data_IF_588800651297
#
_entry.id   IF_588800651297
#
_cell.length_a   1.000
_cell.length_b   1.000
_cell.length_c   1.000
_cell.angle_alpha   90.00
_cell.angle_beta   90.00
_cell.angle_gamma   90.00
#
_symmetry.space_group_name_H-M   'P 1'
#
loop_
_entity.id
_entity.type
_entity.pdbx_description
1 polymer ?
#
# COMPACT_ATOMS: atom_id res chain seq x y z
N UNK A 1 19.35 5.77 -18.49
CA UNK A 1 20.93 4.84 -18.46
C UNK A 1 21.27 5.95 -17.11
N UNK A 2 21.83 4.93 -16.36
CA UNK A 2 22.55 5.31 -14.85
C UNK A 2 23.86 5.02 -14.97
N UNK A 3 24.71 6.26 -14.30
CA UNK A 3 25.79 6.28 -14.24
C UNK A 3 26.65 5.05 -13.45
N UNK A 4 27.13 3.72 -14.17
CA UNK A 4 27.72 2.72 -13.26
C UNK A 4 29.19 2.48 -13.41
N UNK A 5 29.90 1.94 -12.34
CA UNK A 5 31.03 1.98 -12.44
C UNK A 5 32.06 0.69 -11.71
N UNK A 6 32.87 -0.39 -11.84
CA UNK A 6 33.37 -0.82 -11.04
C UNK A 6 33.76 -0.94 -9.54
N UNK A 7 33.96 -0.01 -9.63
CA UNK A 7 34.15 0.44 -8.26
C UNK A 7 33.06 0.53 -7.48
N UNK A 8 31.90 0.91 -7.29
CA UNK A 8 30.89 0.72 -6.93
C UNK A 8 30.47 -0.73 -7.03
N UNK A 9 31.48 -1.84 -6.36
CA UNK A 9 30.72 -3.42 -6.41
C UNK A 9 30.61 -3.68 -5.28
N UNK A 10 29.48 -4.08 -5.08
CA UNK A 10 29.28 -4.95 -3.80
C UNK A 10 29.83 -6.48 -4.35
N UNK A 11 30.47 -7.40 -3.30
CA UNK A 11 30.72 -8.46 -3.54
C UNK A 11 30.07 -9.65 -2.36
N UNK A 12 29.19 -10.51 -2.48
CA UNK A 12 28.46 -11.55 -2.03
C UNK A 12 29.14 -12.09 -0.95
N UNK A 13 31.24 -12.72 -2.09
CA UNK A 13 31.92 -13.36 -1.40
C UNK A 13 32.44 -12.29 0.46
N UNK A 14 31.84 -11.36 0.52
CA UNK A 14 32.06 -10.14 1.96
C UNK A 14 30.95 -10.55 2.57
N UNK A 15 29.99 -10.99 2.76
CA UNK A 15 28.79 -11.85 3.52
C UNK A 15 29.16 -12.80 4.17
N UNK A 16 28.33 -13.24 5.56
CA UNK A 16 28.72 -14.32 5.52
C UNK A 16 27.67 -15.77 4.95
N UNK A 17 27.88 -15.54 3.55
CA UNK A 17 27.32 -16.69 2.93
C UNK A 17 28.50 -17.73 2.40
N UNK A 18 27.86 -18.42 2.19
CA UNK A 18 28.59 -20.19 1.16
C UNK A 18 28.40 -19.44 -0.13
N UNK A 19 29.70 -19.01 -0.68
CA UNK A 19 29.27 -18.84 -2.36
C UNK A 19 29.08 -19.40 -3.29
N UNK A 20 29.43 -20.64 -2.60
CA UNK A 20 29.88 -21.77 -3.94
C UNK A 20 28.12 -22.90 -3.93
N UNK A 21 27.79 -22.86 -2.77
CA UNK A 21 26.14 -23.47 -3.05
C UNK A 21 25.38 -22.40 -3.49
N UNK A 22 25.45 -21.00 -3.97
CA UNK A 22 24.54 -20.23 -4.40
C UNK A 22 24.59 -19.53 -6.05
N UNK A 23 23.96 -19.50 -6.80
CA UNK A 23 23.63 -19.05 -7.99
C UNK A 23 23.18 -17.71 -8.27
N UNK A 24 24.34 -16.63 -8.20
CA UNK A 24 23.75 -15.50 -8.65
C UNK A 24 23.73 -15.10 -10.24
N UNK A 25 22.36 -14.26 -10.44
CA UNK A 25 22.23 -13.36 -11.35
C UNK A 25 23.10 -12.03 -11.16
N UNK A 26 24.02 -11.47 -11.43
CA UNK A 26 24.77 -10.00 -10.69
C UNK A 26 24.43 -9.06 -12.01
N UNK A 27 24.74 -7.74 -11.45
CA UNK A 27 24.48 -6.61 -12.29
C UNK A 27 23.74 -5.64 -10.78
N UNK A 28 23.04 -4.67 -12.01
CA UNK A 28 22.06 -3.63 -11.41
C UNK A 28 21.06 -4.07 -10.48
N UNK A 29 20.66 -5.44 -10.77
CA UNK A 29 19.85 -6.02 -9.54
C UNK A 29 20.36 -7.67 -9.35
N UNK A 30 20.73 -8.01 -8.23
CA UNK A 30 20.58 -9.31 -7.81
C UNK A 30 19.79 -10.46 -7.70
N UNK A 31 19.57 -11.38 -8.26
CA UNK A 31 18.91 -12.79 -8.08
C UNK A 31 19.78 -13.87 -7.72
N UNK A 32 19.69 -14.55 -6.36
CA UNK A 32 20.07 -15.60 -6.02
C UNK A 32 18.85 -16.75 -5.95
N UNK A 33 19.63 -17.93 -6.42
CA UNK A 33 18.72 -19.04 -6.34
C UNK A 33 19.40 -20.01 -5.45
N UNK A 34 18.83 -20.15 -4.17
CA UNK A 34 19.52 -20.75 -3.09
C UNK A 34 19.26 -22.06 -2.72
N UNK A 35 19.23 -22.98 -1.74
CA UNK A 35 18.67 -24.34 -0.77
C UNK A 35 17.59 -23.33 -0.12
N UNK A 36 18.08 -22.33 1.22
CA UNK A 36 16.96 -21.75 1.90
C UNK A 36 16.81 -20.30 1.52
N UNK A 37 15.84 -19.88 0.94
CA UNK A 37 15.84 -18.18 1.08
C UNK A 37 15.83 -17.50 2.06
N UNK A 38 15.39 -18.05 3.36
CA UNK A 38 14.89 -17.40 4.36
C UNK A 38 16.42 -17.20 5.18
N UNK A 39 17.38 -18.46 4.36
CA UNK A 39 18.87 -18.21 5.63
C UNK A 39 19.28 -17.15 5.20
N UNK A 40 19.73 -17.41 3.19
CA UNK A 40 20.34 -16.32 2.71
C UNK A 40 20.06 -14.67 2.83
N UNK A 41 18.19 -14.34 3.11
CA UNK A 41 17.78 -13.41 3.00
C UNK A 41 18.40 -12.56 4.42
N UNK A 42 18.30 -13.23 5.57
CA UNK A 42 18.46 -13.50 7.44
C UNK A 42 20.49 -12.63 7.53
N UNK A 43 20.92 -13.47 6.73
CA UNK A 43 22.56 -13.49 6.22
C UNK A 43 22.73 -12.17 5.47
N UNK A 44 21.78 -11.67 4.38
CA UNK A 44 22.40 -10.15 4.05
C UNK A 44 21.77 -9.66 4.47
N UNK A 45 20.56 -9.31 5.40
CA UNK A 45 20.19 -7.97 5.99
C UNK A 45 20.91 -7.61 7.32
N UNK A 46 21.11 -6.56 6.89
CA UNK A 46 21.97 -5.03 7.67
C UNK A 46 23.24 -5.80 8.45
N UNK A 47 24.12 -6.79 7.50
CA UNK A 47 24.98 -6.82 7.57
C UNK A 47 26.18 -5.97 8.03
N UNK A 48 25.99 -4.66 6.79
CA UNK A 48 27.35 -3.69 6.59
C UNK A 48 26.61 -2.77 7.06
N UNK A 49 27.10 -1.60 7.91
CA UNK A 49 26.73 -0.25 7.86
C UNK A 49 26.30 0.85 6.62
N UNK A 50 27.57 0.41 5.68
CA UNK A 50 27.09 0.79 4.44
C UNK A 50 27.30 -0.12 3.37
N UNK A 51 25.83 -0.73 3.84
CA UNK A 51 25.35 -2.08 2.69
C UNK A 51 24.53 -1.35 1.50
N UNK A 52 25.08 -1.21 -0.11
CA UNK A 52 24.44 -0.57 -0.68
C UNK A 52 23.04 -1.32 -1.96
N UNK A 53 22.79 -2.08 -1.11
CA UNK A 53 21.55 -3.25 -1.57
C UNK A 53 20.67 -3.91 -0.32
N UNK A 54 19.45 -4.16 -0.19
CA UNK A 54 18.33 -4.87 0.41
C UNK A 54 17.67 -6.33 -0.13
N UNK A 55 18.24 -7.43 0.70
CA UNK A 55 17.60 -8.65 -0.20
C UNK A 55 16.14 -8.69 0.92
N UNK A 56 15.63 -9.20 -0.28
CA UNK A 56 13.87 -9.37 -0.04
C UNK A 56 14.10 -10.93 -0.49
N UNK A 57 12.71 -11.36 0.20
CA UNK A 57 12.07 -12.61 -0.34
C UNK A 57 11.04 -12.05 -1.64
N UNK A 58 11.29 -12.51 -3.01
CA UNK A 58 10.00 -11.90 -3.72
C UNK A 58 9.31 -11.45 -3.93
N UNK A 59 8.28 -12.33 -2.93
CA UNK A 59 6.95 -12.07 -2.24
C UNK A 59 6.75 -10.56 -1.22
N UNK A 60 8.16 -10.60 -0.96
CA UNK A 60 8.05 -9.34 -0.42
C UNK A 60 8.56 -7.40 -0.62
N UNK A 61 8.82 -7.78 -1.90
CA UNK A 61 9.24 -6.61 -2.83
C UNK A 61 8.53 -5.77 -2.91
N UNK A 62 8.33 -4.30 -2.93
CA UNK A 62 7.92 -3.52 -3.00
C UNK A 62 6.13 -3.75 -3.96
N UNK A 63 5.13 -4.20 -4.15
CA UNK A 63 4.18 -4.51 -4.85
C UNK A 63 3.89 -3.58 -6.31
N UNK A 64 4.57 -2.54 -6.02
CA UNK A 64 4.50 -1.70 -7.92
C UNK A 64 5.44 -2.34 -8.39
N UNK A 65 6.48 -2.87 -8.38
CA UNK A 65 7.35 -3.46 -9.01
C UNK A 65 6.70 -5.00 -9.83
N UNK A 66 5.40 -5.69 -9.42
CA UNK A 66 4.88 -6.55 -9.97
C UNK A 66 5.99 -7.84 -10.80
N UNK A 67 6.68 -7.88 -9.56
CA UNK A 67 7.97 -8.49 -10.22
C UNK A 67 8.21 -10.03 -9.00
N UNK A 68 7.38 -10.65 -9.01
CA UNK A 68 7.26 -11.77 -7.96
C UNK A 68 6.22 -13.39 -8.69
N UNK A 69 5.73 -13.27 -8.95
CA UNK A 69 4.46 -14.25 -9.75
C UNK A 69 5.14 -14.90 -10.91
N UNK A 70 6.18 -15.48 -10.72
CA UNK A 70 6.78 -16.34 -11.84
C UNK A 70 7.54 -17.35 -11.13
N UNK A 71 8.03 -18.49 -11.81
CA UNK A 71 8.59 -19.15 -11.58
C UNK A 71 10.04 -19.29 -11.97
N UNK A 72 10.06 -18.29 -12.84
CA UNK A 72 11.59 -18.11 -13.02
C UNK A 72 11.79 -16.73 -13.11
N UNK A 73 11.56 -15.77 -11.86
CA UNK A 73 12.06 -15.02 -10.70
C UNK A 73 12.22 -16.02 -9.94
N UNK A 74 14.09 -15.97 -9.29
CA UNK A 74 14.42 -16.36 -8.49
C UNK A 74 13.84 -16.02 -6.76
N UNK A 75 13.75 -17.07 -5.81
CA UNK A 75 12.97 -16.33 -4.55
C UNK A 75 13.66 -15.57 -3.47
N UNK A 76 15.26 -15.27 -3.97
CA UNK A 76 16.00 -14.44 -3.15
C UNK A 76 16.49 -13.26 -4.54
N UNK A 77 15.85 -11.73 -4.34
CA UNK A 77 16.15 -10.67 -4.77
C UNK A 77 16.99 -9.49 -3.97
N UNK A 78 17.98 -8.68 -4.77
CA UNK A 78 18.34 -8.11 -3.75
C UNK A 78 18.35 -6.56 -4.76
N UNK A 79 17.40 -6.04 -4.09
CA UNK A 79 16.95 -4.70 -4.57
C UNK A 79 18.14 -3.75 -4.43
N UNK A 80 19.07 -3.37 -5.69
CA UNK A 80 20.36 -2.50 -5.04
C UNK A 80 20.15 -0.82 -5.60
N UNK A 81 21.05 -0.48 -4.52
CA UNK A 81 20.69 1.10 -4.50
C UNK A 81 21.78 1.73 -6.44
N UNK A 82 20.89 3.19 -6.60
CA UNK A 82 21.27 3.27 -7.55
C UNK A 82 23.24 3.37 -8.02
N UNK A 83 23.45 3.22 -9.21
CA UNK A 83 24.83 2.88 -9.57
C UNK A 83 25.51 2.10 -8.80
N UNK A 84 25.47 1.42 -7.75
CA UNK A 84 25.73 0.22 -7.24
C UNK A 84 25.02 -1.21 -7.88
N UNK A 85 26.38 -1.91 -8.39
CA UNK A 85 26.13 -3.31 -8.84
C UNK A 85 26.30 -4.30 -7.39
N UNK A 86 26.11 -5.55 -7.41
CA UNK A 86 25.91 -6.84 -7.24
C UNK A 86 27.46 -7.89 -8.14
N UNK A 87 28.30 -8.48 -7.20
CA UNK A 87 28.71 -9.92 -8.01
C UNK A 87 29.00 -10.55 -7.19
N UNK A 88 29.42 -11.37 -7.36
CA UNK A 88 30.20 -13.11 -6.29
C UNK A 88 30.70 -13.09 -5.73
N UNK A 89 32.42 -12.71 -6.34
CA UNK A 89 33.56 -12.86 -5.68
C UNK A 89 34.37 -11.05 -6.31
N UNK A 90 35.07 -10.94 -5.63
CA UNK A 90 36.38 -9.95 -6.23
C UNK A 90 37.19 -10.76 -7.23
N UNK A 91 37.21 -9.93 -8.25
CA UNK A 91 38.43 -10.66 -9.19
C UNK A 91 39.30 -10.53 -8.65
N UNK A 92 40.89 -12.23 -8.73
CA UNK A 92 41.60 -12.27 -8.15
C UNK A 92 42.72 -11.25 -8.59
N UNK A 93 42.60 -11.01 -10.12
CA UNK A 93 43.48 -10.01 -10.40
C UNK A 93 43.16 -8.72 -10.79
N UNK A 94 43.20 -7.27 -9.90
CA UNK A 94 42.90 -6.12 -10.40
C UNK A 94 42.50 -5.70 -11.63
N UNK A 95 41.30 -5.33 -12.13
CA UNK A 95 41.54 -4.94 -13.36
C UNK A 95 42.03 -3.52 -13.49
N UNK A 96 42.36 -3.22 -15.01
CA UNK A 96 43.36 -2.15 -15.19
C UNK A 96 42.28 -1.40 -15.53
N UNK A 97 41.13 -1.62 -15.95
CA UNK A 97 40.12 -0.60 -16.68
C UNK A 97 38.52 -1.29 -16.04
N UNK A 98 37.80 -0.06 -16.24
CA UNK A 98 36.55 -0.92 -15.99
C UNK A 98 35.66 -1.39 -17.03
N UNK A 99 34.84 -2.11 -17.66
CA UNK A 99 34.38 -2.65 -18.71
C UNK A 99 32.90 -2.00 -18.82
N UNK A 100 32.61 -0.85 -18.44
CA UNK A 100 31.31 -0.12 -17.78
C UNK A 100 31.65 1.08 -17.83
N UNK A 101 30.58 2.06 -17.78
CA UNK A 101 30.82 3.59 -17.78
C UNK A 101 29.09 3.94 -16.78
N UNK A 102 28.13 2.65 -17.21
CA UNK A 102 26.84 2.98 -17.50
C UNK A 102 25.88 1.47 -17.26
N UNK A 103 25.21 1.61 -16.91
CA UNK A 103 24.11 0.21 -16.68
C UNK A 103 22.25 1.13 -16.04
N UNK A 104 21.74 -0.28 -15.99
CA UNK A 104 20.26 0.06 -16.53
C UNK A 104 20.04 -0.99 -15.96
N UNK A 105 18.59 -1.33 -15.31
CA UNK A 105 17.93 -2.59 -14.38
C UNK A 105 17.49 -2.39 -12.54
N UNK A 106 18.08 -1.11 -12.79
CA UNK A 106 17.80 -1.24 -11.23
C UNK A 106 16.26 -0.11 -11.08
N UNK A 107 15.16 -0.21 -9.92
CA UNK A 107 14.45 0.46 -9.44
C UNK A 107 13.33 1.48 -10.65
N UNK A 108 12.82 0.85 -11.50
CA UNK A 108 12.02 1.87 -11.96
C UNK A 108 11.26 2.93 -12.20
N UNK A 109 11.28 3.53 -10.45
CA UNK A 109 11.10 4.68 -10.32
C UNK A 109 12.03 5.84 -10.56
N UNK A 110 13.80 5.19 -10.17
CA UNK A 110 14.51 5.95 -10.05
C UNK A 110 14.78 6.73 -11.64
N UNK A 111 14.60 7.96 -11.62
CA UNK A 111 15.09 9.47 -12.26
C UNK A 111 15.34 8.94 -13.85
N UNK A 112 16.92 8.22 -13.70
CA UNK A 112 17.78 7.26 -14.90
C UNK A 112 17.15 6.63 -15.66
N UNK A 113 16.68 5.68 -14.75
CA UNK A 113 15.77 4.93 -15.60
C UNK A 113 14.65 5.24 -15.67
N UNK A 114 14.33 6.48 -16.27
CA UNK A 114 12.86 6.76 -16.88
C UNK A 114 13.12 6.46 -18.29
N UNK A 115 12.07 6.82 -19.26
CA UNK A 115 12.06 6.49 -20.82
C UNK A 115 11.12 7.15 -21.36
N UNK A 116 11.62 7.95 -22.59
CA UNK A 116 10.98 8.76 -23.00
C UNK A 116 9.93 8.34 -23.85
N UNK A 117 8.74 9.36 -24.00
CA UNK A 117 7.68 8.86 -25.07
C UNK A 117 7.28 10.01 -25.97
N UNK A 118 7.74 9.85 -27.43
CA UNK A 118 7.36 11.29 -27.84
C UNK A 118 6.18 10.97 -29.18
N UNK A 119 5.69 11.53 -29.22
CA UNK A 119 4.46 11.60 -30.54
C UNK A 119 4.84 13.05 -31.05
N UNK A 120 4.32 13.20 -32.43
CA UNK A 120 4.88 14.02 -32.76
C UNK A 120 4.33 15.56 -32.54
N UNK A 121 3.05 15.66 -31.33
CA UNK A 121 2.95 17.18 -31.03
C UNK A 121 2.71 16.64 -29.67
N UNK A 122 3.57 16.07 -28.63
CA UNK A 122 3.53 16.01 -27.20
C UNK A 122 5.01 15.31 -26.88
N UNK A 123 5.47 15.38 -25.97
CA UNK A 123 6.77 14.41 -25.28
C UNK A 123 6.53 14.56 -23.98
N UNK A 124 6.60 13.46 -23.60
CA UNK A 124 6.24 12.75 -22.22
C UNK A 124 7.26 12.07 -21.10
N UNK A 125 8.33 12.28 -20.75
CA UNK A 125 8.99 11.40 -19.95
C UNK A 125 8.32 11.30 -18.61
N UNK A 126 8.21 9.61 -18.72
CA UNK A 126 7.69 8.99 -17.32
C UNK A 126 8.06 7.82 -16.76
N UNK A 127 7.64 7.36 -15.96
CA UNK A 127 7.76 5.96 -15.11
C UNK A 127 6.61 5.19 -16.22
N UNK A 128 7.29 5.22 -17.40
CA UNK A 128 6.46 3.83 -18.39
C UNK A 128 6.39 2.23 -17.75
N UNK A 129 5.26 2.45 -17.29
CA UNK A 129 4.91 0.75 -17.14
C UNK A 129 4.43 0.34 -18.96
N UNK A 130 5.53 -0.48 -19.75
CA UNK A 130 5.24 -0.76 -21.24
C UNK A 130 3.76 -0.83 -21.09
N UNK A 131 2.78 -1.45 -20.78
CA UNK A 131 2.06 -2.03 -20.82
C UNK A 131 0.33 -0.84 -21.04
N UNK A 132 0.43 0.49 -21.21
CA UNK A 132 -0.33 1.35 -21.40
C UNK A 132 0.18 1.65 -23.27
N UNK A 133 1.13 1.33 -23.46
CA UNK A 133 1.70 1.59 -24.53
C UNK A 133 1.21 0.85 -25.70
N UNK A 134 0.90 -0.30 -24.91
CA UNK A 134 0.83 -1.66 -25.77
C UNK A 134 -0.35 -1.44 -26.29
N UNK A 135 -1.79 -1.18 -24.90
CA UNK A 135 -3.14 -1.21 -25.91
C UNK A 135 -3.33 0.01 -26.61
N UNK A 136 -2.39 1.15 -26.68
CA UNK A 136 -2.82 3.00 -27.12
C UNK A 136 -1.79 2.08 -29.22
N UNK A 137 -0.84 1.45 -28.88
CA UNK A 137 -0.47 1.01 -30.30
C UNK A 137 -1.46 -0.17 -30.55
N UNK A 138 -2.49 -0.53 -30.04
CA UNK A 138 -3.54 -1.44 -30.40
C UNK A 138 -4.83 -0.62 -31.24
N UNK A 139 -5.28 0.59 -30.41
CA UNK A 139 -5.82 1.58 -30.34
C UNK A 139 -5.96 2.48 -31.89
N UNK A 140 -4.71 2.76 -31.87
CA UNK A 140 -4.33 3.74 -33.33
C UNK A 140 -4.00 2.19 -34.31
N UNK A 141 -4.17 1.04 -34.86
CA UNK A 141 -4.20 -0.10 -35.55
C UNK A 141 -6.26 -0.26 -35.48
N UNK A 142 -6.50 0.22 -34.75
CA UNK A 142 -7.93 -0.24 -34.99
C UNK A 142 -8.22 -1.69 -34.15
N UNK A 143 -7.61 -2.47 -33.50
CA UNK A 143 -7.70 -3.78 -33.04
C UNK A 143 -7.93 -3.89 -31.68
N UNK A 144 -8.77 -4.47 -30.93
CA UNK A 144 -9.09 -4.84 -29.95
C UNK A 144 -8.06 -5.56 -29.21
N UNK A 145 -7.61 -5.01 -27.80
CA UNK A 145 -6.49 -5.57 -27.06
C UNK A 145 -7.21 -6.67 -26.08
N UNK A 146 -6.56 -7.92 -26.34
CA UNK A 146 -6.43 -9.23 -25.09
C UNK A 146 -5.72 -8.54 -23.71
N UNK A 147 -6.71 -9.11 -23.02
CA UNK A 147 -6.33 -8.69 -21.53
C UNK A 147 -4.92 -8.30 -21.61
N UNK A 148 -4.65 -7.79 -20.54
CA UNK A 148 -3.43 -7.21 -19.89
C UNK A 148 -3.05 -6.16 -18.99
N UNK A 149 -2.46 -5.49 -18.24
CA UNK A 149 -2.15 -4.82 -17.34
C UNK A 149 -2.21 -3.28 -17.62
N UNK A 150 -2.50 -3.14 -18.65
CA UNK A 150 -2.85 -1.49 -19.20
C UNK A 150 -4.23 -1.21 -19.16
N UNK A 151 -4.36 0.18 -18.35
CA UNK A 151 -5.79 0.81 -18.02
C UNK A 151 -5.96 1.18 -19.16
N UNK A 152 -6.85 0.37 -20.12
CA UNK A 152 -7.43 0.93 -20.91
C UNK A 152 -8.09 2.55 -21.04
N UNK A 153 -7.63 3.63 -22.27
CA UNK A 153 -8.52 4.75 -21.83
C UNK A 153 -7.41 5.45 -21.04
N UNK A 154 -6.24 4.86 -19.95
CA UNK A 154 -5.63 6.14 -19.59
C UNK A 154 -4.80 6.88 -20.09
N UNK A 155 -4.77 6.68 -21.80
CA UNK A 155 -3.30 7.22 -22.40
C UNK A 155 -4.23 8.16 -23.34
N UNK A 156 -5.54 8.50 -23.22
CA UNK A 156 -6.99 8.97 -23.80
C UNK A 156 -6.20 10.40 -24.39
N UNK A 157 -5.66 11.54 -23.74
CA UNK A 157 -5.50 12.62 -23.83
C UNK A 157 -4.15 12.62 -24.35
N UNK A 158 -3.59 11.33 -24.90
CA UNK A 158 -2.42 11.23 -25.65
C UNK A 158 -3.11 11.37 -27.57
N UNK A 159 -4.11 11.23 -27.46
CA UNK A 159 -5.14 11.24 -28.86
C UNK A 159 -5.77 12.10 -29.33
N UNK A 160 -5.50 12.83 -30.30
CA UNK A 160 -6.92 14.04 -30.94
C UNK A 160 -8.19 13.24 -30.91
N UNK A 161 -8.36 12.03 -31.37
CA UNK A 161 -9.68 11.11 -31.09
C UNK A 161 -9.51 10.37 -30.68
N UNK A 162 -9.58 9.64 -29.47
CA UNK A 162 -9.57 8.17 -28.96
C UNK A 162 -10.70 7.18 -29.47
N UNK A 163 -10.34 6.23 -30.26
CA UNK A 163 -11.14 5.40 -30.59
C UNK A 163 -11.51 4.39 -29.39
N UNK A 164 -11.34 4.42 -28.32
CA UNK A 164 -12.08 3.71 -27.04
C UNK A 164 -12.30 4.99 -26.10
N UNK A 165 -13.55 4.21 -25.69
CA UNK A 165 -14.00 5.43 -24.77
C UNK A 165 -14.21 5.05 -23.48
N UNK A 166 -13.78 5.08 -22.26
CA UNK A 166 -14.02 3.58 -20.84
C UNK A 166 -14.85 4.19 -20.78
N UNK A 167 -15.23 3.59 -19.42
CA UNK A 167 -16.97 3.65 -18.76
C UNK A 167 -16.70 2.90 -17.39
N UNK A 168 -17.52 3.41 -16.20
CA UNK A 168 -17.26 2.75 -14.95
C UNK A 168 -17.97 1.87 -14.77
N UNK A 169 -16.81 1.01 -14.36
CA UNK A 169 -17.47 -0.72 -14.06
C UNK A 169 -18.45 -0.92 -13.76
N UNK A 170 -19.83 -1.77 -13.67
CA UNK A 170 -20.65 -2.01 -12.57
C UNK A 170 -20.12 -2.62 -10.92
N UNK A 171 -20.61 -2.03 -10.30
CA UNK A 171 -20.52 -2.51 -8.71
C UNK A 171 -21.16 -3.91 -8.68
N UNK A 172 -20.41 -5.00 -8.04
CA UNK A 172 -20.42 -6.59 -8.11
C UNK A 172 -21.62 -6.61 -7.10
N UNK A 173 -21.20 -6.14 -5.62
CA UNK A 173 -21.79 -6.62 -4.51
C UNK A 173 -22.21 -4.88 -4.28
N UNK A 174 -23.78 -4.73 -3.93
CA UNK A 174 -23.82 -3.75 -3.06
C UNK A 174 -23.85 -3.82 -1.55
N UNK A 175 -23.32 -3.07 -0.71
CA UNK A 175 -23.97 -2.70 0.45
C UNK A 175 -25.35 -3.03 1.36
N UNK A 176 -25.36 -4.45 2.40
CA UNK A 176 -26.50 -4.36 2.91
C UNK A 176 -26.62 -3.70 4.37
N UNK A 177 -27.84 -3.67 4.66
CA UNK A 177 -27.83 -3.13 6.31
C UNK A 177 -27.28 -3.43 7.08
N UNK A 178 -26.25 -3.33 8.06
CA UNK A 178 -25.80 -3.32 9.25
C UNK A 178 -27.01 -4.68 10.01
N UNK A 179 -26.94 -6.22 10.33
CA UNK A 179 -27.57 -7.01 11.02
C UNK A 179 -27.90 -6.55 12.01
N UNK A 180 -29.37 -6.07 13.18
CA UNK A 180 -29.49 -6.09 14.15
C UNK A 180 -29.11 -7.41 15.03
N UNK A 181 -28.12 -6.83 16.60
CA UNK A 181 -27.19 -7.74 16.78
C UNK A 181 -28.43 -8.32 17.75
N UNK A 182 -28.55 -9.90 17.35
CA UNK A 182 -28.86 -10.62 18.49
C UNK A 182 -28.05 -11.00 19.71
N UNK A 183 -28.13 -10.44 20.75
CA UNK A 183 -26.92 -10.85 22.36
C UNK A 183 -26.86 -11.68 22.17
N UNK A 184 -25.29 -12.36 21.75
CA UNK A 184 -25.27 -14.03 22.21
C UNK A 184 -23.96 -13.49 22.23
N UNK A 185 -23.46 -13.72 23.23
CA UNK A 185 -21.50 -13.77 23.87
C UNK A 185 -21.34 -12.51 24.17
N UNK A 186 -19.82 -12.84 25.01
CA UNK A 186 -18.94 -11.78 25.60
C UNK A 186 -17.55 -11.81 24.90
N UNK A 187 -17.58 -10.67 24.19
CA UNK A 187 -16.35 -10.60 23.21
C UNK A 187 -15.25 -10.23 24.20
N UNK A 188 -15.58 -10.05 25.83
CA UNK A 188 -14.01 -9.98 27.00
C UNK A 188 -13.43 -8.55 26.50
N UNK A 189 -14.11 -7.57 25.81
CA UNK A 189 -13.81 -6.05 26.05
C UNK A 189 -14.61 -5.38 27.20
N UNK A 190 -13.47 -4.20 27.51
CA UNK A 190 -13.72 -3.76 28.98
C UNK A 190 -13.23 -2.16 28.59
N UNK A 191 -14.43 -0.98 28.72
CA UNK A 191 -14.15 0.35 28.90
C UNK A 191 -15.07 1.00 29.87
N UNK A 192 -14.69 1.86 30.58
CA UNK A 192 -15.16 2.59 31.74
C UNK A 192 -16.07 3.24 31.64
N UNK A 193 -16.56 3.70 30.39
CA UNK A 193 -17.45 4.94 30.26
C UNK A 193 -18.63 4.19 29.53
N UNK A 194 -20.17 4.24 29.99
CA UNK A 194 -21.23 4.28 29.29
C UNK A 194 -21.38 5.08 28.50
N UNK A 195 -21.35 5.35 27.10
CA UNK A 195 -22.12 6.62 26.38
C UNK A 195 -23.17 6.00 25.34
N UNK A 196 -24.07 6.35 24.96
CA UNK A 196 -25.43 5.55 24.10
C UNK A 196 -25.53 6.64 23.27
N UNK A 197 -25.31 6.91 21.97
CA UNK A 197 -25.06 7.45 20.79
C UNK A 197 -26.59 8.14 20.84
N UNK A 198 -26.69 9.18 20.33
CA UNK A 198 -27.70 10.27 20.16
C UNK A 198 -27.84 10.81 18.85
N UNK A 199 -28.46 10.43 18.24
CA UNK A 199 -28.98 10.92 16.73
C UNK A 199 -27.64 10.60 15.32
N UNK A 200 -27.24 10.25 14.94
CA UNK A 200 -25.85 9.97 13.72
C UNK A 200 -26.56 10.88 12.80
N UNK A 201 -25.26 12.07 12.67
CA UNK A 201 -25.85 13.03 11.50
C UNK A 201 -25.09 12.35 10.46
N UNK A 202 -25.06 12.65 9.21
CA UNK A 202 -24.69 12.51 8.19
C UNK A 202 -23.65 12.72 7.63
N UNK A 203 -22.17 12.35 7.96
CA UNK A 203 -21.28 12.67 8.09
C UNK A 203 -20.12 12.52 6.83
N UNK A 204 -19.69 13.45 5.93
CA UNK A 204 -19.22 13.89 4.41
C UNK A 204 -17.78 13.33 4.83
N UNK A 205 -17.83 12.19 4.63
CA UNK A 205 -16.39 11.44 5.06
C UNK A 205 -16.16 10.74 3.69
N UNK A 206 -17.03 11.03 2.50
CA UNK A 206 -16.75 9.85 1.57
C UNK A 206 -16.73 11.19 0.08
N UNK A 207 -15.66 11.87 0.31
CA UNK A 207 -16.16 13.19 -1.13
C UNK A 207 -15.49 12.99 -2.29
N UNK A 208 -15.45 11.41 -2.67
CA UNK A 208 -14.86 11.09 -3.62
C UNK A 208 -16.07 9.51 -4.31
N UNK A 209 -16.78 9.90 -3.48
CA UNK A 209 -18.11 8.75 -3.32
C UNK A 209 -17.34 7.58 -2.51
N UNK A 210 -18.16 6.64 -2.52
CA UNK A 210 -18.06 5.25 -1.79
C UNK A 210 -17.05 3.83 -2.67
N UNK A 211 -16.19 3.36 -1.62
CA UNK A 211 -15.37 2.71 -3.39
C UNK A 211 -16.45 1.41 -3.07
N UNK A 212 -16.35 1.04 -4.18
CA UNK A 212 -17.28 0.17 -5.04
C UNK A 212 -16.56 -1.34 -4.63
N UNK A 213 -17.15 -2.66 -4.21
CA UNK A 213 -17.10 -3.89 -4.02
C UNK A 213 -16.76 -4.32 -5.32
N UNK A 214 -16.06 -5.13 -6.19
CA UNK A 214 -15.91 -5.75 -7.94
C UNK A 214 -15.99 -7.17 -7.12
N UNK A 215 -16.32 -7.94 -6.35
CA UNK A 215 -16.31 -9.13 -6.15
C UNK A 215 -17.58 -9.43 -5.58
N UNK A 216 -17.79 -11.02 -5.56
CA UNK A 216 -19.19 -11.55 -4.56
C UNK A 216 -18.75 -11.22 -3.29
N UNK A 217 -19.29 -11.01 -2.20
CA UNK A 217 -19.12 -11.23 -0.60
C UNK A 217 -20.24 -10.23 -0.01
N UNK A 218 -20.24 -10.13 1.21
CA UNK A 218 -21.23 -9.73 2.23
C UNK A 218 -20.47 -8.21 3.03
N UNK A 219 -20.89 -7.24 2.64
CA UNK A 219 -20.51 -6.40 3.38
C UNK A 219 -21.46 -5.25 3.87
N UNK A 220 -21.67 -4.36 4.82
CA UNK A 220 -22.07 -2.95 5.36
C UNK A 220 -21.80 -1.92 5.63
N UNK A 221 -22.20 -0.92 5.51
CA UNK A 221 -21.64 0.51 5.70
C UNK A 221 -21.98 1.19 7.08
N UNK A 222 -20.47 1.52 7.75
CA UNK A 222 -20.89 1.72 9.54
C UNK A 222 -20.43 3.41 9.48
N UNK A 223 -21.27 3.91 9.66
CA UNK A 223 -21.51 5.39 9.81
C UNK A 223 -20.54 5.84 11.44
N UNK A 224 -20.02 6.58 11.58
CA UNK A 224 -19.65 7.00 13.04
C UNK A 224 -19.32 8.89 11.85
N UNK A 225 -19.00 9.16 13.35
CA UNK A 225 -19.25 10.90 13.20
C UNK A 225 -17.78 11.39 12.20
N UNK A 226 -16.67 10.70 12.64
CA UNK A 226 -15.44 11.56 11.72
C UNK A 226 -15.21 10.46 10.37
N UNK A 227 -15.32 9.39 10.43
CA UNK A 227 -15.54 8.03 9.38
C UNK A 227 -16.56 7.53 9.13
N UNK A 228 -16.23 6.73 8.13
CA UNK A 228 -17.47 5.61 7.36
C UNK A 228 -16.16 4.45 7.12
N UNK A 229 -16.79 3.58 7.18
CA UNK A 229 -16.18 2.05 7.26
C UNK A 229 -16.70 1.25 6.15
N UNK A 230 -16.41 -0.08 5.09
CA UNK A 230 -17.38 -0.62 4.70
C UNK A 230 -17.07 -2.16 4.86
N UNK A 231 -17.57 -2.38 5.85
CA UNK A 231 -17.42 -3.30 7.49
C UNK A 231 -17.79 -5.41 6.40
N UNK A 232 -16.82 -6.32 6.19
CA UNK A 232 -17.12 -7.30 5.70
C UNK A 232 -16.89 -7.96 6.65
N UNK A 233 -18.40 -9.13 6.71
CA UNK A 233 -18.74 -9.87 7.66
C UNK A 233 -18.12 -11.18 7.82
N UNK A 234 -17.74 -11.56 6.60
CA UNK A 234 -16.83 -12.81 6.29
C UNK A 234 -15.56 -12.63 6.91
N UNK A 235 -15.21 -11.42 6.96
CA UNK A 235 -13.59 -11.10 6.95
C UNK A 235 -13.44 -10.84 8.50
N UNK A 236 -14.85 -10.20 8.91
CA UNK A 236 -14.67 -10.08 10.50
C UNK A 236 -14.30 -8.83 10.38
N UNK A 237 -13.71 -7.76 9.29
CA UNK A 237 -12.71 -6.25 9.57
C UNK A 237 -13.45 -5.30 8.68
N UNK A 238 -12.90 -3.82 8.53
CA UNK A 238 -13.38 -3.42 7.66
C UNK A 238 -12.44 -3.77 6.19
N UNK A 239 -13.10 -3.77 4.88
CA UNK A 239 -12.93 -3.38 3.40
C UNK A 239 -11.97 -2.46 3.56
N UNK A 240 -12.32 -1.14 4.07
CA UNK A 240 -12.04 0.21 3.68
C UNK A 240 -12.61 0.80 5.06
N UNK A 241 -11.61 2.10 5.25
CA UNK A 241 -12.24 3.46 6.45
C UNK A 241 -11.67 4.18 5.29
N UNK A 242 -13.08 5.49 5.57
CA UNK A 242 -12.29 6.35 4.95
C UNK A 242 -12.87 7.90 5.87
N UNK A 243 -11.87 8.74 5.78
CA UNK A 243 -12.11 10.11 6.72
C UNK A 243 -11.26 10.93 5.97
N UNK A 244 -11.50 12.33 6.76
CA UNK A 244 -10.67 13.60 6.18
C UNK A 244 -10.79 14.27 7.44
N UNK A 245 -9.11 14.44 7.60
CA UNK A 245 -7.86 14.97 8.17
C UNK A 245 -8.59 17.03 7.86
N UNK A 246 -8.74 17.81 8.21
CA UNK A 246 -8.64 19.16 7.99
C UNK A 246 -6.93 19.62 8.31
N UNK A 247 -6.82 20.90 7.73
CA UNK A 247 -4.83 21.35 8.02
C UNK A 247 -4.59 21.59 9.37
N UNK A 248 -5.60 21.33 10.52
CA UNK A 248 -5.64 21.77 11.42
C UNK A 248 -6.18 20.97 12.49
N UNK A 249 -5.00 19.63 12.75
CA UNK A 249 -5.89 18.31 13.14
C UNK A 249 -4.85 18.68 14.52
N UNK A 250 -5.98 18.89 15.98
CA UNK A 250 -5.78 19.18 17.25
C UNK A 250 -5.52 17.15 17.67
N UNK A 251 -4.50 16.88 18.28
CA UNK A 251 -4.50 15.53 18.91
C UNK A 251 -5.10 15.44 20.43
N UNK A 252 -5.86 14.43 20.47
CA UNK A 252 -6.10 14.45 22.12
C UNK A 252 -4.93 13.80 23.02
N UNK A 253 -4.96 14.17 23.71
CA UNK A 253 -3.50 13.77 25.17
C UNK A 253 -4.17 12.10 25.63
N UNK A 254 -5.33 12.07 25.81
CA UNK A 254 -6.08 10.87 26.69
C UNK A 254 -5.73 9.87 25.38
N UNK A 255 -5.03 8.65 25.87
CA UNK A 255 -4.76 7.27 25.42
C UNK A 255 -5.92 6.59 25.63
N UNK A 256 -6.80 6.44 24.19
CA UNK A 256 -7.98 5.43 24.95
C UNK A 256 -7.51 4.13 24.56
N UNK A 257 -6.93 3.56 25.57
CA UNK A 257 -6.51 2.25 25.72
C UNK A 257 -7.90 1.12 26.03
N UNK A 258 -8.82 1.29 25.26
CA UNK A 258 -10.18 0.05 25.41
C UNK A 258 -10.70 0.24 24.08
N UNK A 259 -11.60 -1.12 23.74
CA UNK A 259 -12.29 -1.45 23.01
C UNK A 259 -12.98 -1.86 23.51
N UNK A 260 -14.48 -1.38 22.17
CA UNK A 260 -15.91 -1.41 22.54
C UNK A 260 -16.45 -2.56 21.96
N UNK A 261 -17.42 -2.83 22.15
CA UNK A 261 -18.37 -3.83 21.57
C UNK A 261 -19.27 -2.91 20.27
N UNK A 262 -19.37 -3.64 18.94
CA UNK A 262 -20.00 -2.82 18.04
C UNK A 262 -21.98 -3.21 18.44
N UNK A 263 -22.79 -2.61 18.48
CA UNK A 263 -24.29 -3.36 18.68
C UNK A 263 -24.13 -3.27 17.43
N UNK A 264 -23.86 -2.94 16.29
CA UNK A 264 -24.83 -3.06 14.62
C UNK A 264 -24.19 -4.11 14.22
N UNK A 265 -23.06 -4.94 14.78
CA UNK A 265 -22.77 -6.60 14.06
C UNK A 265 -22.56 -7.04 15.10
N UNK A 266 -23.39 -8.52 14.44
CA UNK A 266 -23.21 -9.45 15.59
C UNK A 266 -21.76 -10.23 15.92
N UNK A 267 -21.88 -10.72 17.25
CA UNK A 267 -20.78 -11.27 17.89
C UNK A 267 -20.08 -12.56 16.58
N UNK A 268 -20.80 -13.17 16.17
CA UNK A 268 -20.21 -14.36 15.21
C UNK A 268 -19.74 -13.79 14.46
N UNK A 269 -19.34 -12.25 13.99
CA UNK A 269 -18.81 -11.06 12.46
C UNK A 269 -17.85 -10.38 13.82
N UNK A 270 -17.70 -10.64 14.65
CA UNK A 270 -17.05 -10.08 15.21
C UNK A 270 -15.68 -10.50 16.09
N UNK A 271 -14.36 -9.83 15.90
CA UNK A 271 -13.19 -10.11 16.42
C UNK A 271 -13.18 -10.01 17.83
N UNK A 272 -13.02 -11.04 18.71
CA UNK A 272 -12.84 -11.23 20.40
C UNK A 272 -11.88 -9.97 20.95
N UNK A 273 -11.58 -9.50 21.76
CA UNK A 273 -10.71 -8.41 22.52
C UNK A 273 -9.98 -9.21 23.42
N UNK A 274 -10.20 -10.67 23.88
CA UNK A 274 -9.94 -11.69 24.74
C UNK A 274 -8.63 -12.27 23.73
N UNK A 275 -8.81 -12.12 22.14
CA UNK A 275 -7.57 -13.01 21.41
C UNK A 275 -6.54 -12.36 21.26
N UNK A 276 -6.73 -10.78 21.43
CA UNK A 276 -5.40 -10.17 21.16
C UNK A 276 -4.69 -10.34 22.05
N UNK A 277 -5.63 -10.12 23.99
CA UNK A 277 -5.06 -10.04 25.16
C UNK A 277 -4.04 -11.80 25.19
N UNK A 278 -4.13 -12.76 24.47
CA UNK A 278 -3.81 -13.87 24.91
C UNK A 278 -2.41 -14.18 23.95
N UNK A 279 -2.37 -13.36 22.85
CA UNK A 279 -1.44 -13.54 21.52
C UNK A 279 -0.08 -12.97 21.51
N UNK A 280 1.03 -13.36 21.85
CA UNK A 280 2.15 -13.57 21.91
C UNK A 280 2.93 -12.59 20.76
N UNK A 281 2.22 -13.20 19.60
CA UNK A 281 3.01 -12.57 17.95
C UNK A 281 1.83 -11.50 17.30
N UNK A 282 0.70 -11.27 17.37
CA UNK A 282 -0.26 -10.49 16.86
C UNK A 282 -0.98 -9.83 17.83
N UNK A 283 -1.35 -8.26 17.35
CA UNK A 283 -2.17 -7.53 17.84
C UNK A 283 -3.21 -6.87 16.86
N UNK A 284 -3.38 -5.77 17.22
CA UNK A 284 -4.43 -5.09 16.61
C UNK A 284 -3.99 -3.92 16.60
N UNK A 285 -4.17 -2.72 15.16
CA UNK A 285 -4.60 -1.51 15.26
C UNK A 285 -5.67 -0.91 14.79
N UNK A 286 -5.76 -0.06 14.59
CA UNK A 286 -7.41 0.58 14.14
C UNK A 286 -7.34 1.27 12.83
N UNK A 287 -8.22 1.14 12.26
CA UNK A 287 -7.87 2.27 10.60
C UNK A 287 -8.35 3.56 10.82
N UNK A 288 -9.50 3.87 11.48
CA UNK A 288 -9.56 5.16 11.73
C UNK A 288 -8.65 5.42 13.34
N UNK A 289 -7.69 5.96 13.06
CA UNK A 289 -6.93 6.32 14.54
C UNK A 289 -7.71 6.87 15.92
N UNK A 290 -7.91 6.74 17.29
CA UNK A 290 -9.17 7.12 17.93
C UNK A 290 -8.03 8.28 18.75
N UNK A 291 -6.65 9.10 18.57
CA UNK A 291 -5.68 9.87 18.60
C UNK A 291 -6.33 11.31 17.54
N UNK A 292 -7.33 11.10 16.72
CA UNK A 292 -7.07 12.03 15.55
C UNK A 292 -8.59 12.53 15.91
N UNK A 293 -9.42 11.89 17.06
CA UNK A 293 -10.92 11.93 17.50
C UNK A 293 -11.30 12.79 17.78
N UNK A 294 -11.78 14.26 17.76
CA UNK A 294 -12.05 15.55 18.16
C UNK A 294 -13.04 15.95 19.12
N UNK A 295 -13.98 14.90 19.06
CA UNK A 295 -15.13 14.96 20.09
C UNK A 295 -15.44 13.53 20.98
N UNK A 296 -15.83 13.81 22.20
CA UNK A 296 -16.19 12.40 22.85
C UNK A 296 -17.01 11.64 21.97
N UNK A 297 -17.69 11.94 21.12
CA UNK A 297 -18.38 10.71 20.10
C UNK A 297 -17.63 9.86 19.63
N UNK A 298 -16.87 10.56 18.95
CA UNK A 298 -15.67 10.70 17.77
C UNK A 298 -14.97 9.18 18.49
N UNK A 299 -14.30 9.30 19.58
CA UNK A 299 -13.29 8.63 20.83
C UNK A 299 -14.24 7.53 20.62
N UNK A 300 -15.81 6.96 20.75
CA UNK A 300 -16.15 6.57 21.34
C UNK A 300 -16.38 5.27 20.07
N UNK A 301 -16.93 6.02 18.62
CA UNK A 301 -16.68 5.26 17.71
C UNK A 301 -15.82 4.67 17.02
N UNK A 302 -14.22 5.81 17.58
CA UNK A 302 -12.76 5.20 17.30
C UNK A 302 -12.64 3.89 17.68
N UNK A 303 -13.11 3.53 18.67
CA UNK A 303 -12.70 2.40 19.85
C UNK A 303 -13.62 1.46 19.79
N UNK A 304 -14.39 0.90 18.69
CA UNK A 304 -15.08 -0.03 18.38
C UNK A 304 -14.60 -0.90 17.42
N UNK A 305 -14.65 -2.46 18.54
CA UNK A 305 -13.96 -3.16 17.40
C UNK A 305 -14.23 -3.51 16.25
N UNK A 306 -15.16 -3.29 15.64
CA UNK A 306 -15.16 -3.06 14.21
C UNK A 306 -14.43 -1.78 12.98
N UNK A 307 -14.05 -1.25 14.24
CA UNK A 307 -12.65 -0.19 13.86
C UNK A 307 -11.07 -1.34 13.59
N UNK A 308 -11.34 -2.36 14.57
CA UNK A 308 -9.88 -2.79 14.57
C UNK A 308 -9.59 -3.76 13.51
N UNK A 309 -7.89 -3.89 13.26
CA UNK A 309 -7.75 -5.30 12.06
C UNK A 309 -6.08 -5.85 13.06
N UNK A 310 -6.31 -7.02 12.55
CA UNK A 310 -4.49 -7.72 13.28
C UNK A 310 -3.30 -7.28 12.43
N UNK A 311 -2.70 -6.84 13.14
CA UNK A 311 -1.41 -6.03 12.65
C UNK A 311 -0.38 -7.35 14.03
N UNK A 312 1.00 -6.86 13.16
CA UNK A 312 2.09 -6.95 14.04
C UNK A 312 2.59 -6.41 14.55
N UNK A 313 3.33 -6.08 16.04
CA UNK A 313 3.43 -4.95 16.79
C UNK A 313 4.76 -4.18 16.29
N UNK A 314 5.63 -4.95 15.35
CA UNK A 314 6.61 -3.91 14.87
C UNK A 314 5.35 -3.62 13.39
N UNK A 315 4.80 -3.80 12.98
CA UNK A 315 3.78 -3.03 11.89
C UNK A 315 3.49 -1.97 12.50
N UNK A 316 2.92 -2.13 13.63
CA UNK A 316 2.00 -1.29 14.32
C UNK A 316 2.86 -0.05 14.87
N UNK A 317 4.51 -0.20 14.78
CA UNK A 317 4.87 1.11 15.05
C UNK A 317 5.01 2.07 13.60
N UNK A 318 5.05 1.17 12.39
CA UNK A 318 5.09 2.21 11.13
C UNK A 318 3.61 2.68 10.88
N UNK A 319 2.21 2.02 11.38
CA UNK A 319 1.24 2.54 11.33
C UNK A 319 0.80 3.32 12.42
N UNK A 320 1.07 3.59 13.59
CA UNK A 320 1.07 4.70 14.33
C UNK A 320 1.87 5.92 13.79
N UNK A 321 3.17 5.75 13.43
CA UNK A 321 4.40 6.72 12.77
C UNK A 321 3.31 7.14 11.78
N UNK A 322 2.85 6.53 10.66
CA UNK A 322 1.96 7.15 9.61
C UNK A 322 0.96 8.27 10.29
N UNK A 323 -0.19 7.38 10.66
CA UNK A 323 -1.63 7.60 11.32
C UNK A 323 -1.05 9.53 12.44
N UNK A 324 -0.13 9.23 13.39
CA UNK A 324 0.19 10.00 13.98
C UNK A 324 0.79 11.06 13.80
N UNK A 325 1.91 11.12 12.62
CA UNK A 325 3.09 12.11 12.34
C UNK A 325 2.20 12.65 10.83
N UNK A 326 2.72 11.42 9.92
CA UNK A 326 3.01 11.35 8.65
C UNK A 326 1.20 12.69 8.35
N UNK A 327 0.30 11.73 8.39
CA UNK A 327 -0.93 11.93 8.29
C UNK A 327 -0.84 13.85 8.60
N UNK A 328 -1.01 14.08 9.86
CA UNK A 328 -1.05 15.47 10.08
C UNK A 328 -0.54 16.33 9.23
N UNK A 329 1.24 16.69 9.64
CA UNK A 329 2.08 17.13 8.36
C UNK A 329 1.47 16.80 6.82
N UNK A 330 0.86 15.74 6.41
CA UNK A 330 0.10 15.75 4.70
C UNK A 330 -1.14 16.73 4.78
N UNK A 331 -2.43 16.50 5.99
CA UNK A 331 -3.27 17.24 6.12
C UNK A 331 -2.68 18.92 6.45
N UNK A 332 -1.69 19.07 7.10
CA UNK A 332 -1.24 20.90 7.00
C UNK A 332 -0.85 21.09 5.69
N UNK A 333 -0.05 20.50 5.01
CA UNK A 333 0.77 20.81 3.95
C UNK A 333 -0.19 20.97 2.60
N UNK A 334 -0.98 20.36 2.51
CA UNK A 334 -2.14 20.11 1.70
C UNK A 334 -3.43 21.01 1.43
N UNK A 335 -4.09 21.88 2.92
CA UNK A 335 -4.89 22.09 3.41
C UNK A 335 -6.13 21.37 3.28
N UNK A 336 -5.59 20.22 3.81
CA UNK A 336 -6.79 18.96 4.24
C UNK A 336 -6.41 17.80 3.78
N UNK A 337 -6.47 16.61 3.97
CA UNK A 337 -6.52 15.37 3.09
C UNK A 337 -7.67 14.73 3.39
N UNK A 338 -8.20 13.90 2.54
CA UNK A 338 -8.85 12.43 2.54
C UNK A 338 -7.85 11.81 2.70
N UNK A 339 -8.37 10.32 3.91
CA UNK A 339 -7.62 9.01 4.10
C UNK A 339 -8.32 8.17 3.53
N UNK A 340 -8.06 7.07 3.03
CA UNK A 340 -8.91 5.79 2.76
C UNK A 340 -7.62 4.66 2.65
N UNK A 341 -8.18 3.70 3.66
CA UNK A 341 -7.39 2.71 4.16
C UNK A 341 -7.80 1.80 4.64
N UNK A 342 -7.01 0.26 4.59
CA UNK A 342 -7.53 -0.87 4.76
C UNK A 342 -6.81 -2.31 4.55
N UNK A 343 -6.91 -3.42 4.61
CA UNK A 343 -6.74 -4.47 4.81
C UNK A 343 -6.05 -4.96 3.44
N UNK A 344 -5.10 -5.78 2.80
CA UNK A 344 -4.74 -6.64 1.77
C UNK A 344 -4.24 -7.77 1.83
N UNK A 345 -5.06 -9.02 0.94
CA UNK A 345 -4.57 -10.23 0.93
C UNK A 345 -3.99 -10.99 -0.15
N UNK A 346 -2.81 -11.17 0.05
CA UNK A 346 -1.87 -11.77 -1.22
C UNK A 346 -0.84 -12.49 -0.87
N UNK A 347 -1.34 -13.57 -0.34
CA UNK A 347 -0.56 -14.64 -0.23
C UNK A 347 0.09 -15.29 -0.85
N UNK A 348 -0.33 -15.40 -2.40
CA UNK A 348 0.01 -16.61 -3.40
C UNK A 348 0.71 -15.31 -4.51
N UNK A 349 1.07 -13.89 -4.04
CA UNK A 349 2.16 -12.75 -4.27
C UNK A 349 1.91 -12.79 -5.89
N UNK A 350 0.77 -12.80 -6.14
CA UNK A 350 -0.42 -12.51 -7.73
C UNK A 350 -0.24 -11.26 -8.55
N UNK A 351 -0.31 -10.21 -6.76
CA UNK A 351 -0.56 -8.96 -7.22
C UNK A 351 -2.02 -8.86 -7.36
N UNK A 352 -3.34 -9.93 -7.15
CA UNK A 352 -4.30 -9.63 -7.56
C UNK A 352 -4.93 -9.99 -5.69
N UNK A 353 -6.01 -9.48 -5.36
CA UNK A 353 -7.19 -10.11 -4.37
C UNK A 353 -7.19 -11.50 -4.09
N UNK A 354 -6.87 -12.18 -2.84
CA UNK A 354 -6.64 -13.63 -2.66
C UNK A 354 -8.49 -13.34 -2.02
N UNK A 355 -8.82 -14.81 -2.69
CA UNK A 355 -10.07 -15.35 -1.96
C UNK A 355 -9.99 -15.85 -1.29
N UNK A 356 -11.25 -16.05 0.00
CA UNK A 356 -10.99 -16.67 1.77
C UNK A 356 -10.11 -18.01 1.81
N UNK A 357 -10.24 -18.73 0.28
CA UNK A 357 -9.31 -20.21 0.24
C UNK A 357 -8.12 -19.91 0.08
N UNK A 358 -7.57 -18.87 -0.23
CA UNK A 358 -6.01 -18.76 -0.61
C UNK A 358 -5.42 -17.91 0.79
N UNK A 359 -6.50 -17.43 1.23
CA UNK A 359 -5.32 -16.67 3.02
C UNK A 359 -4.86 -18.16 3.66
N UNK A 360 -3.54 -18.14 4.26
CA UNK A 360 -2.86 -18.80 4.53
C UNK A 360 -2.93 -19.00 6.59
N UNK A 361 -2.73 -17.45 6.72
CA UNK A 361 -2.25 -17.28 7.90
C UNK A 361 -3.67 -16.56 8.68
N UNK A 362 -3.96 -17.06 9.99
CA UNK A 362 -4.91 -16.51 10.76
C UNK A 362 -4.71 -16.28 12.37
N UNK A 363 -5.76 -15.14 12.81
CA UNK A 363 -4.98 -15.02 13.82
C UNK A 363 -5.70 -16.29 15.17
N UNK A 364 -5.67 -16.19 16.58
CA UNK A 364 -6.05 -17.46 17.66
C UNK A 364 -7.10 -17.77 17.37
N UNK A 365 -8.58 -16.84 17.15
CA UNK A 365 -9.79 -17.01 16.90
C UNK A 365 -10.34 -17.33 15.48
N UNK A 366 -8.97 -17.44 14.52
CA UNK A 366 -9.57 -17.79 13.45
C UNK A 366 -9.93 -16.55 11.95
N UNK A 367 -9.35 -16.03 12.31
CA UNK A 367 -9.49 -14.07 11.74
C UNK A 367 -8.71 -13.86 10.73
N UNK A 368 -8.55 -13.81 9.55
CA UNK A 368 -7.39 -14.19 8.48
C UNK A 368 -6.17 -12.65 8.98
N UNK A 369 -5.34 -12.84 8.85
CA UNK A 369 -4.34 -11.60 9.11
C UNK A 369 -4.00 -11.04 7.75
N UNK A 370 -4.00 -9.62 7.91
CA UNK A 370 -3.40 -9.25 6.62
C UNK A 370 -1.96 -9.31 5.82
N UNK A 371 -1.51 -9.45 4.62
CA UNK A 371 -0.74 -9.47 4.26
C UNK A 371 0.38 -8.32 4.16
N UNK A 372 -0.98 -6.63 3.41
CA UNK A 372 -0.30 -5.98 3.50
C UNK A 372 -1.40 -5.03 4.05
N UNK A 373 -1.12 -3.44 4.01
CA UNK A 373 -1.99 -2.58 4.59
C UNK A 373 -1.74 -1.75 3.48
N UNK A 374 -2.95 -0.98 3.01
CA UNK A 374 -3.31 0.36 1.76
C UNK A 374 -3.24 1.66 2.62
N UNK A 375 -3.06 2.29 2.11
CA UNK A 375 -3.48 4.07 2.18
C UNK A 375 -3.07 5.01 1.19
N UNK A 376 -4.23 5.33 0.77
CA UNK A 376 -4.32 6.26 -0.40
C UNK A 376 -4.75 7.88 0.10
N UNK A 377 -3.62 8.48 0.03
CA UNK A 377 -4.27 10.15 0.62
C UNK A 377 -4.61 11.05 -0.63
N UNK A 378 -5.50 11.63 -0.77
CA UNK A 378 -5.81 12.74 -1.43
C UNK A 378 -6.42 13.85 -1.19
N UNK A 379 -5.69 14.68 -1.89
CA UNK A 379 -5.92 16.36 -1.46
C UNK A 379 -6.43 16.95 -2.68
N UNK A 380 -6.65 18.28 -2.74
CA UNK A 380 -7.01 19.27 -4.00
C UNK A 380 -5.89 19.51 -4.24
N UNK A 381 -5.60 19.76 -5.75
CA UNK A 381 -4.23 20.04 -6.34
C UNK A 381 -4.28 21.85 -6.20
N UNK A 382 -5.52 22.38 -6.19
CA UNK A 382 -5.55 23.97 -5.52
C UNK A 382 -5.40 24.28 -4.19
N UNK A 383 -4.47 24.99 -4.03
CA UNK A 383 -3.74 25.16 -2.55
C UNK A 383 -4.89 25.70 -1.73
N UNK A 384 -5.88 26.19 -2.45
CA UNK A 384 -6.39 27.03 -1.53
C UNK A 384 -8.17 26.67 -1.06
N UNK A 385 -8.39 25.02 -1.84
CA UNK A 385 -9.23 24.39 -1.65
C UNK A 385 -8.96 23.17 -1.03
N UNK A 386 -10.56 22.77 -0.09
CA UNK A 386 -10.12 22.07 0.82
C UNK A 386 -11.10 20.54 0.22
N UNK A 387 -10.77 19.54 0.63
CA UNK A 387 -10.91 18.26 -0.15
C UNK A 387 -12.61 18.35 0.17
N UNK A 388 -13.60 18.52 0.73
CA UNK A 388 -14.45 18.70 0.88
C UNK A 388 -15.43 19.78 -0.47
N UNK A 389 -14.76 20.71 -0.38
CA UNK A 389 -14.88 22.32 -2.04
C UNK A 389 -14.30 21.93 -2.80
N UNK A 390 -13.22 20.43 -3.38
CA UNK A 390 -12.56 20.75 -4.90
C UNK A 390 -13.18 20.18 -6.02
N UNK A 391 -13.31 21.39 -6.15
CA UNK A 391 -14.06 21.13 -8.41
C UNK A 391 -13.41 20.98 -9.38
N UNK A 392 -11.85 21.06 -8.60
CA UNK A 392 -10.55 20.93 -9.94
C UNK A 392 -10.14 19.62 -10.13
N UNK A 393 -8.47 19.46 -10.04
CA UNK A 393 -7.85 18.87 -10.19
C UNK A 393 -7.46 18.08 -8.92
N UNK A 394 -7.27 16.78 -8.82
CA UNK A 394 -7.19 15.75 -7.61
C UNK A 394 -5.49 15.25 -7.37
N UNK A 395 -5.14 15.66 -6.28
CA UNK A 395 -3.26 15.40 -6.42
C UNK A 395 -3.72 14.18 -5.57
N UNK A 396 -3.00 12.51 -5.90
CA UNK A 396 -3.06 11.41 -4.96
C UNK A 396 -1.90 11.05 -4.61
N UNK A 397 -1.46 10.19 -3.78
CA UNK A 397 -0.67 9.00 -3.59
C UNK A 397 -0.94 8.30 -2.86
N UNK A 398 -0.26 7.05 -2.68
CA UNK A 398 -1.08 5.61 -1.74
C UNK A 398 0.04 4.96 -1.64
N UNK A 399 0.52 3.82 -0.79
CA UNK A 399 1.01 2.99 -0.23
C UNK A 399 0.23 1.88 -0.14
N UNK A 400 1.37 0.50 -0.32
CA UNK A 400 1.15 -0.61 -0.01
C UNK A 400 2.30 -1.64 1.12
N UNK A 401 1.32 -1.35 2.51
CA UNK A 401 2.70 -1.51 3.51
C UNK A 401 3.12 -2.67 3.68
N UNK A 402 3.96 -3.52 3.66
CA UNK A 402 3.92 -5.48 4.14
C UNK A 402 3.88 -4.95 5.82
N UNK A 403 2.47 -5.89 6.19
CA UNK A 403 2.17 -6.27 7.61
C UNK A 403 3.22 -7.79 8.18
N UNK A 404 4.60 -7.13 8.91
CA UNK A 404 5.81 -8.07 9.20
C UNK A 404 5.53 -8.27 10.85
N UNK A 405 6.61 -9.18 11.02
CA UNK A 405 6.52 -9.57 11.95
C UNK A 405 7.94 -8.47 13.02
N UNK A 406 8.86 -8.20 11.86
CA UNK A 406 9.91 -7.09 12.48
C UNK A 406 9.86 -6.20 11.16
N UNK A 407 10.93 -5.13 11.35
CA UNK A 407 11.28 -4.21 10.27
C UNK A 407 12.68 -3.80 9.83
N UNK A 408 12.98 -5.38 10.03
CA UNK A 408 14.58 -5.45 9.36
C UNK A 408 14.88 -4.99 7.69
N UNK A 409 13.90 -4.30 7.13
CA UNK A 409 13.79 -4.27 6.12
C UNK A 409 14.93 -2.52 5.64
N UNK A 410 14.34 -2.09 7.09
CA UNK A 410 14.77 -0.69 7.48
C UNK A 410 15.98 -1.21 8.38
N UNK A 411 17.40 -1.10 8.13
CA UNK A 411 18.53 -1.53 9.35
C UNK A 411 18.74 -0.42 10.38
N UNK A 412 17.66 0.85 10.66
CA UNK A 412 18.19 1.53 11.47
C UNK A 412 16.63 1.34 12.31
N UNK A 413 15.82 0.36 11.95
CA UNK A 413 14.45 0.26 12.85
C UNK A 413 14.62 0.24 14.61
N UNK A 414 15.79 -0.02 14.93
CA UNK A 414 16.01 0.45 16.02
C UNK A 414 16.31 1.68 16.78
N UNK A 415 16.39 2.69 16.02
CA UNK A 415 16.23 4.21 16.35
C UNK A 415 14.49 4.46 15.95
N UNK A 416 14.74 5.84 16.57
CA UNK A 416 13.43 6.38 16.37
C UNK A 416 12.82 6.56 15.11
N UNK A 417 11.40 6.40 14.81
CA UNK A 417 10.60 6.03 14.01
C UNK A 417 10.79 7.42 12.68
N UNK A 418 11.44 8.94 13.18
CA UNK A 418 11.12 9.72 12.24
C UNK A 418 12.76 9.20 11.50
N UNK A 419 13.29 8.23 11.62
CA UNK A 419 14.72 8.15 10.62
C UNK A 419 14.76 7.37 9.81
N UNK A 420 13.62 6.37 10.01
CA UNK A 420 13.23 5.40 8.69
C UNK A 420 12.04 4.90 8.04
N UNK A 421 11.17 5.34 8.92
CA UNK A 421 9.55 4.94 8.47
C UNK A 421 8.91 5.65 7.24
N UNK A 422 9.34 7.07 7.16
CA UNK A 422 8.80 7.88 5.99
C UNK A 422 9.79 7.25 4.21
N UNK A 423 10.82 6.50 4.57
CA UNK A 423 11.71 6.06 3.68
C UNK A 423 11.12 4.66 3.02
N UNK A 424 10.61 3.87 3.94
CA UNK A 424 9.93 2.81 4.33
C UNK A 424 8.74 2.72 3.37
N UNK A 425 8.15 3.86 4.02
CA UNK A 425 6.33 4.40 3.04
C UNK A 425 7.16 4.73 1.59
N UNK A 426 8.47 5.71 1.45
CA UNK A 426 8.33 5.96 0.24
C UNK A 426 9.07 4.96 -0.83
N UNK A 427 9.57 4.07 0.28
CA UNK A 427 9.81 2.73 -0.73
C UNK A 427 8.78 2.15 -1.37
N UNK A 428 7.88 1.86 -0.59
CA UNK A 428 6.46 0.92 -0.73
C UNK A 428 5.51 1.73 -1.24
N UNK A 429 5.64 2.78 -1.67
CA UNK A 429 4.60 3.53 -2.84
C UNK A 429 3.88 2.76 -3.99
N UNK A 430 2.63 3.19 -4.05
CA UNK A 430 2.29 2.23 -5.05
C UNK A 430 0.85 3.19 -5.96
N UNK A 431 0.62 3.16 -6.94
CA UNK A 431 -0.70 3.45 -7.81
C UNK A 431 -1.80 3.17 -6.62
N UNK A 432 -3.33 3.80 -7.29
CA UNK A 432 -4.49 3.50 -7.20
C UNK A 432 -4.69 2.53 -7.30
N UNK A 433 -4.67 2.71 -8.87
CA UNK A 433 -4.53 1.33 -9.45
C UNK A 433 -4.05 -0.26 -8.91
N UNK A 434 -2.68 -0.03 -7.77
CA UNK A 434 -2.19 -1.19 -7.68
C UNK A 434 -3.26 -1.64 -6.47
N UNK A 435 -3.64 -0.58 -5.73
CA UNK A 435 -4.74 -1.05 -4.43
C UNK A 435 -5.77 -1.49 -5.33
N UNK A 436 -6.48 -1.13 -6.18
CA UNK A 436 -8.03 -1.68 -6.54
C UNK A 436 -7.77 -2.84 -6.64
N UNK A 437 -6.78 -3.49 -7.71
CA UNK A 437 -6.39 -4.54 -8.09
C UNK A 437 -6.15 -5.55 -6.30
N UNK A 438 -5.72 -5.27 -5.98
CA UNK A 438 -4.90 -6.20 -4.44
C UNK A 438 -6.53 -5.95 -3.45
N UNK A 439 -7.25 -5.29 -3.57
CA UNK A 439 -8.39 -4.93 -2.99
C UNK A 439 -9.79 -5.48 -3.62
N UNK A 440 -9.74 -5.52 -4.60
CA UNK A 440 -11.14 -5.55 -5.46
C UNK A 440 -12.18 -4.54 -5.33
N UNK A 441 -11.71 -3.13 -5.06
CA UNK A 441 -12.11 -1.99 -4.41
C UNK A 441 -12.27 -1.18 -6.08
N UNK A 442 -12.95 -0.38 -6.30
CA UNK A 442 -12.85 0.40 -7.28
C UNK A 442 -13.35 1.81 -6.74
N UNK A 443 -12.36 2.63 -6.83
CA UNK A 443 -12.28 4.04 -6.27
C UNK A 443 -13.18 5.07 -7.08
N UNK A 444 -12.83 6.84 -6.48
CA UNK A 444 -13.14 7.72 -7.09
C UNK A 444 -13.95 7.53 -8.16
N UNK A 445 -15.35 6.99 -8.03
CA UNK A 445 -16.94 6.66 -8.71
C UNK A 445 -17.78 8.31 -8.55
N UNK A 446 -17.48 9.07 -7.36
CA UNK A 446 -17.87 10.11 -7.57
C UNK A 446 -17.16 11.74 -7.50
N UNK A 447 -16.97 11.95 -8.72
CA UNK A 447 -15.68 13.29 -8.60
C UNK A 447 -16.19 13.62 -10.07
N UNK A 448 -15.56 15.03 -9.71
CA UNK A 448 -15.93 16.36 -11.38
C UNK A 448 -15.44 15.73 -12.14
N UNK A 449 -14.35 14.86 -11.94
CA UNK A 449 -13.70 14.38 -13.46
C UNK A 449 -14.20 13.59 -13.86
N UNK A 450 -13.65 13.65 -15.54
CA UNK A 450 -14.05 12.89 -16.54
C UNK A 450 -13.88 11.32 -16.32
N UNK A 451 -14.20 10.32 -16.91
CA UNK A 451 -13.49 9.29 -16.28
C UNK A 451 -12.02 8.70 -17.05
N UNK A 452 -11.89 9.33 -18.02
CA UNK A 452 -10.50 9.59 -18.43
C UNK A 452 -9.48 10.07 -17.27
N UNK A 453 -9.94 11.27 -17.05
CA UNK A 453 -8.91 12.04 -15.69
C UNK A 453 -8.93 11.26 -14.83
N UNK A 454 -10.34 10.02 -14.11
CA UNK A 454 -9.69 9.12 -13.01
C UNK A 454 -8.95 8.12 -13.38
N UNK A 455 -8.90 7.91 -14.65
CA UNK A 455 -8.15 6.68 -15.11
C UNK A 455 -6.51 7.21 -15.09
N UNK A 456 -6.21 8.38 -15.60
CA UNK A 456 -5.15 9.14 -15.17
C UNK A 456 -4.64 8.96 -14.04
N UNK A 457 -5.44 9.69 -13.02
CA UNK A 457 -5.47 9.69 -11.46
C UNK A 457 -4.95 8.28 -10.71
N UNK A 458 -5.71 7.43 -11.23
CA UNK A 458 -5.83 6.11 -10.85
C UNK A 458 -4.11 5.45 -11.04
N UNK A 459 -3.98 5.45 -12.48
CA UNK A 459 -2.30 5.05 -12.69
C UNK A 459 -1.20 5.75 -12.28
N UNK A 460 -1.48 7.16 -11.83
CA UNK A 460 -0.08 7.63 -11.22
C UNK A 460 -0.06 7.22 -10.31
N UNK A 461 1.70 7.16 -10.33
CA UNK A 461 2.78 7.50 -9.14
C UNK A 461 3.45 8.14 -8.54
N UNK A 462 3.00 8.29 -7.01
CA UNK A 462 4.05 9.64 -6.73
C UNK A 462 5.17 8.87 -6.71
N UNK A 463 6.47 9.16 -6.84
CA UNK A 463 8.04 8.45 -6.83
C UNK A 463 8.62 8.95 -6.06
N UNK A 464 8.10 9.92 -4.94
CA UNK A 464 9.23 10.74 -4.11
C UNK A 464 10.81 10.89 -4.75
N UNK A 465 10.86 10.88 -5.89
CA UNK A 465 12.61 10.92 -6.44
C UNK A 465 12.69 12.23 -6.26
N UNK A 466 13.90 13.09 -5.92
CA UNK A 466 14.20 14.08 -6.14
C UNK A 466 14.86 14.39 -7.58
N UNK A 467 14.61 15.71 -8.31
CA UNK A 467 15.17 15.73 -9.16
C UNK A 467 16.47 16.02 -8.98
N UNK A 468 17.02 15.38 -9.21
CA UNK A 468 18.77 16.02 -9.16
C UNK A 468 19.29 17.00 -10.29
#
# INVERSE_FOLDING_TARGET
MEEAHCDRTEFLSSYPLNIDEIMLIPGSLGRIRPHDPKVVVANLTCKMPAQHFKPYLKRDLPKRLHYANNRRIEDVHLLMERKWHIARKMPEKPRTRCGFFGDHGFDNKITSMRVLVYNNTNVIITIIIVCPLIVRALDLLGLKPVPNNGTHGSLNDLLKDPPFQPSMPEEVTAPSPPSDAEISHDLGCSCDDEWRSLDRSHSTQLPFGRPAVMFDTQYSLLHHVEFISGYSKELAMPLWTSYTLPPQVHTCEVLISCIRVDARVSADHSHSCSAYGQNTHLTYGFLFPPELATSPESRYDASLITNTVPMYPAFKRVWSYLQGTLLRRYAEANNGINVLCGPVFDYNYDGLRDTTEKIKEFSADGFPVPTHFYTVITSCQEVNQTVDECDGALKVFSFLLPNKPDNSEACSSAEDESKWVEDMLKLHTARVRDVEILTGLDLYRSTNLTYTNTLILKTYLETFERDE
#
